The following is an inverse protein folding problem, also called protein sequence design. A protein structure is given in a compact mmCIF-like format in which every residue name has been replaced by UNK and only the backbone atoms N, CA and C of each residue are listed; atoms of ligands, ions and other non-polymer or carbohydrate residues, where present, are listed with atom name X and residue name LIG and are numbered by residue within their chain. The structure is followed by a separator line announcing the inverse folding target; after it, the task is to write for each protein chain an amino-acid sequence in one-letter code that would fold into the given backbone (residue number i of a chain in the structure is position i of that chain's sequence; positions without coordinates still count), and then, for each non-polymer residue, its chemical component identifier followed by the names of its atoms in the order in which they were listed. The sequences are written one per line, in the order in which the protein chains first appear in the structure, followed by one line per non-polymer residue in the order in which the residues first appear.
data_IF_299013656349
#
_entry.id   IF_299013656349
#
_cell.length_a   1.000
_cell.length_b   1.000
_cell.length_c   1.000
_cell.angle_alpha   90.00
_cell.angle_beta   90.00
_cell.angle_gamma   90.00
#
_symmetry.space_group_name_H-M   'P 1'
#
loop_
_entity.id
_entity.type
_entity.pdbx_description
1 polymer ?
#
# COMPACT_ATOMS: atom_id res chain seq x y z
N UNK A 1 -15.09 20.96 57.41
CA UNK A 1 -16.36 20.52 56.28
C UNK A 1 -16.09 20.94 55.02
N UNK A 2 -15.53 20.45 53.91
CA UNK A 2 -15.16 21.36 52.96
C UNK A 2 -16.26 22.02 52.28
N UNK A 3 -15.84 22.92 51.64
CA UNK A 3 -16.58 24.07 51.03
C UNK A 3 -17.04 23.31 49.87
N UNK A 4 -16.23 22.97 49.29
CA UNK A 4 -16.62 23.01 47.80
C UNK A 4 -17.79 21.05 47.90
N UNK A 5 -17.72 20.56 48.61
CA UNK A 5 -18.60 19.43 49.28
C UNK A 5 -19.81 19.89 49.24
N UNK A 6 -19.93 20.96 49.82
CA UNK A 6 -21.21 22.10 50.05
C UNK A 6 -21.52 22.89 49.02
N UNK A 7 -21.11 22.93 47.99
CA UNK A 7 -21.32 23.67 46.89
C UNK A 7 -21.66 22.96 45.67
N UNK A 8 -21.26 21.84 45.27
CA UNK A 8 -21.52 20.54 44.78
C UNK A 8 -23.11 20.07 45.21
N UNK A 9 -22.88 20.07 46.03
CA UNK A 9 -24.23 19.60 46.58
C UNK A 9 -25.60 20.40 46.37
N UNK A 10 -25.53 21.61 46.19
CA UNK A 10 -26.53 22.88 45.93
C UNK A 10 -26.34 22.88 44.64
N UNK A 11 -25.68 22.54 43.85
CA UNK A 11 -25.73 22.78 42.00
C UNK A 11 -24.89 21.35 41.57
N UNK A 12 -25.46 20.52 42.35
CA UNK A 12 -25.63 19.13 41.61
C UNK A 12 -25.66 18.70 39.99
N UNK A 13 -27.18 19.19 39.61
CA UNK A 13 -27.28 19.50 37.98
C UNK A 13 -26.62 20.63 37.34
N UNK A 14 -25.86 21.35 38.01
CA UNK A 14 -24.87 22.34 36.99
C UNK A 14 -23.50 21.23 36.87
N UNK A 15 -22.68 20.95 37.60
CA UNK A 15 -21.86 20.04 38.05
C UNK A 15 -21.80 19.19 37.14
N UNK A 16 -23.15 18.49 37.09
CA UNK A 16 -23.16 16.99 36.13
C UNK A 16 -22.92 17.60 34.43
N UNK A 17 -23.80 18.90 34.30
CA UNK A 17 -23.89 19.25 33.17
C UNK A 17 -22.88 19.61 32.47
N UNK A 18 -21.64 20.45 33.63
CA UNK A 18 -20.68 20.95 33.31
C UNK A 18 -19.04 19.53 32.89
N UNK A 19 -19.42 18.17 33.59
CA UNK A 19 -19.10 17.33 33.46
C UNK A 19 -19.07 16.29 32.44
N UNK A 20 -20.49 16.15 32.32
CA UNK A 20 -20.63 15.93 30.64
C UNK A 20 -20.06 16.60 29.71
N UNK A 21 -20.39 17.78 29.48
CA UNK A 21 -19.85 18.91 28.88
C UNK A 21 -18.25 18.71 28.10
N UNK A 22 -17.74 18.64 29.62
CA UNK A 22 -16.06 18.33 29.42
C UNK A 22 -15.70 16.81 28.82
N UNK A 23 -16.31 16.14 29.77
CA UNK A 23 -16.41 14.62 29.20
C UNK A 23 -16.56 14.70 27.48
N UNK A 24 -17.74 14.91 27.20
CA UNK A 24 -17.80 15.01 25.49
C UNK A 24 -16.74 15.64 25.03
N UNK A 25 -16.74 16.78 24.90
CA UNK A 25 -15.43 17.60 24.44
C UNK A 25 -13.84 16.63 24.41
N UNK A 26 -13.83 15.94 25.67
CA UNK A 26 -12.37 15.09 25.74
C UNK A 26 -13.00 13.88 24.84
N UNK A 27 -14.04 13.68 24.91
CA UNK A 27 -14.38 12.16 24.03
C UNK A 27 -13.58 12.31 22.31
N UNK A 28 -14.17 13.46 22.01
CA UNK A 28 -14.34 13.75 20.67
C UNK A 28 -12.95 14.06 20.47
N UNK A 29 -11.98 14.69 21.14
CA UNK A 29 -10.81 14.99 20.78
C UNK A 29 -10.13 13.77 20.95
N UNK A 30 -10.33 12.68 21.91
CA UNK A 30 -9.63 11.51 21.57
C UNK A 30 -10.21 10.40 21.11
N UNK A 31 -11.42 10.56 20.49
CA UNK A 31 -11.91 10.11 18.78
C UNK A 31 -11.27 10.60 17.83
N UNK A 32 -10.64 11.41 17.55
CA UNK A 32 -10.12 12.31 16.36
C UNK A 32 -8.61 11.50 16.75
N UNK A 33 -7.52 11.61 17.89
CA UNK A 33 -6.43 11.41 17.96
C UNK A 33 -6.66 9.48 17.58
N UNK A 34 -7.65 8.64 17.85
CA UNK A 34 -7.91 7.56 17.68
C UNK A 34 -7.92 7.24 15.88
N UNK A 35 -8.33 8.14 15.17
CA UNK A 35 -8.83 8.10 14.15
C UNK A 35 -7.68 8.22 13.16
N UNK A 36 -6.89 8.82 13.86
CA UNK A 36 -5.82 9.50 13.03
C UNK A 36 -4.49 8.32 12.97
N UNK A 37 -4.57 8.06 14.80
CA UNK A 37 -3.71 7.36 14.29
C UNK A 37 -3.51 5.95 13.58
N UNK A 38 -4.96 5.34 13.66
CA UNK A 38 -5.51 4.35 13.23
C UNK A 38 -5.02 4.81 11.44
N UNK A 39 -5.55 5.49 10.95
CA UNK A 39 -5.19 5.74 9.67
C UNK A 39 -3.56 5.84 9.00
N UNK A 40 -3.06 6.22 10.41
CA UNK A 40 -1.22 6.16 9.68
C UNK A 40 -0.96 5.03 9.59
N UNK A 41 -1.62 4.34 11.39
CA UNK A 41 -0.71 2.51 11.31
C UNK A 41 -1.47 1.63 9.42
N UNK A 42 -2.20 2.32 9.40
CA UNK A 42 -2.57 1.40 8.21
C UNK A 42 -1.88 1.54 6.85
N UNK A 43 -1.85 2.78 7.06
CA UNK A 43 -0.69 3.73 5.92
C UNK A 43 0.41 2.88 5.56
N UNK A 44 1.22 2.79 6.71
CA UNK A 44 2.50 2.23 7.08
C UNK A 44 2.71 0.56 6.89
N UNK A 45 1.41 0.03 7.62
CA UNK A 45 1.32 -1.41 7.43
C UNK A 45 1.59 -1.95 5.57
N UNK A 46 1.09 -1.38 4.86
CA UNK A 46 0.80 -1.89 3.34
C UNK A 46 2.33 -1.10 2.47
N UNK A 47 2.74 -0.25 3.13
CA UNK A 47 4.43 0.12 3.15
C UNK A 47 5.72 -0.97 3.73
N UNK A 48 5.36 -1.24 5.07
CA UNK A 48 5.81 -2.34 5.16
C UNK A 48 5.97 -4.03 5.31
N UNK A 49 4.58 -4.23 4.27
CA UNK A 49 4.45 -5.53 4.00
C UNK A 49 5.76 -5.98 3.14
N UNK A 50 6.16 -4.98 2.28
CA UNK A 50 7.24 -6.21 1.56
C UNK A 50 8.47 -6.40 2.31
N UNK A 51 8.80 -5.84 3.39
CA UNK A 51 9.90 -5.67 4.19
C UNK A 51 11.44 -5.52 3.53
N UNK A 52 11.08 -4.88 3.07
CA UNK A 52 12.38 -4.51 1.90
C UNK A 52 12.99 -2.97 2.71
N UNK A 53 14.23 -2.50 1.74
CA UNK A 53 15.02 -1.26 2.58
C UNK A 53 14.60 -0.50 1.29
N UNK A 54 14.61 -0.16 0.16
CA UNK A 54 14.62 0.68 -0.31
C UNK A 54 13.65 0.22 -1.44
N UNK A 55 12.95 1.58 -2.39
CA UNK A 55 11.97 1.57 -2.95
C UNK A 55 12.69 2.78 -3.98
N UNK A 56 12.93 2.12 -5.07
CA UNK A 56 13.14 2.64 -6.50
C UNK A 56 11.98 2.75 -7.26
N UNK A 57 11.66 4.24 -7.75
CA UNK A 57 10.58 4.65 -8.57
C UNK A 57 11.10 5.74 -9.67
N UNK A 58 10.22 5.98 -10.21
CA UNK A 58 10.36 6.86 -11.32
C UNK A 58 11.08 8.43 -10.79
N UNK A 59 12.14 8.99 -11.34
CA UNK A 59 12.78 10.18 -11.13
C UNK A 59 11.75 11.27 -10.53
N UNK A 60 11.56 12.41 -9.62
CA UNK A 60 10.44 13.75 -9.34
C UNK A 60 9.51 12.96 -8.28
N UNK A 61 8.73 11.65 -8.26
CA UNK A 61 7.58 11.01 -7.98
C UNK A 61 8.29 11.26 -5.99
N UNK A 62 7.19 11.57 -5.49
CA UNK A 62 6.93 10.78 -4.14
C UNK A 62 6.50 9.74 -3.25
N UNK A 63 7.48 8.69 -4.13
CA UNK A 63 7.14 7.34 -3.81
C UNK A 63 5.82 6.60 -4.51
N UNK A 64 5.89 5.25 -4.37
CA UNK A 64 4.53 4.48 -5.37
C UNK A 64 2.72 4.84 -4.34
N UNK A 65 3.50 4.96 -3.66
CA UNK A 65 2.08 5.52 -2.52
C UNK A 65 1.30 7.02 -2.62
N UNK A 66 2.61 7.78 -2.79
CA UNK A 66 1.69 9.07 -3.04
C UNK A 66 1.42 9.25 -4.24
N UNK A 67 2.54 9.47 -5.22
CA UNK A 67 2.10 9.41 -6.76
C UNK A 67 2.21 8.29 -7.52
N UNK A 68 2.14 8.26 -8.75
CA UNK A 68 1.69 7.35 -9.91
C UNK A 68 3.39 7.64 -10.14
N UNK A 69 3.86 6.00 -10.12
CA UNK A 69 5.60 6.03 -10.99
C UNK A 69 5.22 4.77 -12.12
N UNK A 70 5.95 4.99 -12.94
CA UNK A 70 6.25 3.86 -13.91
C UNK A 70 7.63 3.59 -14.08
N UNK A 71 8.08 2.80 -14.04
CA UNK A 71 9.53 2.48 -14.63
C UNK A 71 9.61 1.16 -15.22
N UNK A 72 10.16 0.83 -15.92
CA UNK A 72 10.54 -0.01 -16.51
C UNK A 72 11.31 -1.43 -15.61
N UNK A 73 10.65 -2.57 -16.44
CA UNK A 73 10.66 -3.55 -15.16
C UNK A 73 12.33 -4.26 -15.19
N UNK A 74 12.91 -3.90 -16.31
CA UNK A 74 14.61 -4.69 -16.28
C UNK A 74 15.33 -3.69 -15.37
N UNK A 75 14.91 -2.61 -14.44
CA UNK A 75 15.43 -1.78 -13.55
C UNK A 75 15.99 -3.23 -12.44
N UNK A 76 14.93 -3.63 -12.11
CA UNK A 76 15.30 -4.63 -11.01
C UNK A 76 16.48 -5.53 -10.99
N UNK A 77 16.86 -5.84 -12.51
CA UNK A 77 17.92 -6.53 -12.64
C UNK A 77 19.68 -5.86 -12.77
N UNK A 78 19.09 -4.36 -13.33
CA UNK A 78 19.55 -3.29 -12.63
C UNK A 78 20.69 -2.85 -11.40
N UNK A 79 19.33 -3.25 -10.25
CA UNK A 79 19.14 -2.82 -9.35
C UNK A 79 20.17 -3.71 -8.33
N UNK A 80 19.85 -5.30 -8.59
CA UNK A 80 20.02 -6.87 -7.99
C UNK A 80 21.48 -6.89 -8.21
N UNK A 81 22.20 -6.25 -9.19
CA UNK A 81 23.79 -6.21 -9.57
C UNK A 81 24.65 -4.84 -8.30
N UNK A 82 24.31 -4.61 -8.29
CA UNK A 82 24.39 -3.23 -6.65
C UNK A 82 25.01 -3.91 -5.92
N UNK A 83 26.46 -3.69 -5.48
CA UNK A 83 26.92 -4.07 -4.29
C UNK A 83 26.35 -3.88 -2.87
N UNK A 84 25.93 -4.75 -2.16
CA UNK A 84 25.10 -4.72 -1.45
C UNK A 84 23.67 -4.96 -1.16
N UNK A 85 23.06 -5.05 -2.10
CA UNK A 85 21.73 -5.51 -2.53
C UNK A 85 21.92 -7.16 -2.65
N UNK A 86 20.98 -7.74 -1.63
CA UNK A 86 20.53 -9.29 -1.56
C UNK A 86 19.50 -9.64 -3.13
N UNK A 87 18.68 -8.80 -3.10
CA UNK A 87 17.54 -9.53 -3.52
C UNK A 87 16.55 -7.30 -4.35
N UNK A 88 16.22 -8.33 -5.48
CA UNK A 88 15.04 -6.82 -6.13
C UNK A 88 14.40 -7.66 -6.47
N UNK A 89 12.99 -7.18 -6.44
CA UNK A 89 11.70 -7.25 -6.71
C UNK A 89 11.01 -6.00 -7.61
N UNK A 90 10.18 -6.66 -8.77
CA UNK A 90 9.10 -5.51 -9.17
C UNK A 90 7.74 -5.52 -8.36
N UNK A 91 7.18 -4.64 -8.14
CA UNK A 91 5.89 -4.26 -7.86
C UNK A 91 4.93 -3.78 -8.36
N UNK A 92 3.65 -3.62 -8.80
CA UNK A 92 2.62 -2.75 -8.87
C UNK A 92 1.36 -2.85 -8.59
N UNK A 93 1.31 -1.53 -8.47
CA UNK A 93 -0.16 -1.40 -7.24
C UNK A 93 -1.29 -0.76 -8.46
N UNK A 94 -2.67 -1.19 -7.66
CA UNK A 94 -3.58 -0.74 -8.72
C UNK A 94 -5.35 -1.08 -7.83
N UNK A 95 -6.44 0.10 -8.03
CA UNK A 95 -7.13 -0.41 -7.25
C UNK A 95 -8.50 -0.74 -8.57
N UNK A 96 -9.09 -1.83 -8.28
CA UNK A 96 -9.62 -2.41 -9.15
C UNK A 96 -11.60 -2.67 -8.34
N UNK A 97 -12.32 -1.91 -9.56
CA UNK A 97 -13.66 -2.86 -8.87
C UNK A 97 -14.00 -3.97 -9.03
N UNK A 98 -14.49 -4.84 -8.56
CA UNK A 98 -14.78 -6.57 -8.73
C UNK A 98 -16.55 -6.69 -7.99
N UNK A 99 -17.06 -7.84 -8.31
CA UNK A 99 -18.36 -8.32 -7.71
C UNK A 99 -18.27 -9.53 -7.61
N UNK A 100 -18.67 -9.16 -6.24
CA UNK A 100 -18.48 -11.01 -5.14
C UNK A 100 -19.67 -11.25 -4.95
N UNK A 101 -20.28 -12.21 -4.87
CA UNK A 101 -21.46 -12.64 -3.92
C UNK A 101 -22.94 -11.29 -4.22
N UNK A 102 -22.53 -10.77 -5.71
CA UNK A 102 -23.89 -9.59 -5.87
C UNK A 102 -23.72 -8.34 -5.14
N UNK A 103 -22.17 -8.09 -3.91
CA UNK A 103 -21.60 -6.70 -3.58
C UNK A 103 -20.52 -6.25 -4.33
N UNK A 104 -20.64 -4.93 -4.43
CA UNK A 104 -19.68 -4.57 -4.97
C UNK A 104 -18.30 -4.71 -3.92
N UNK A 105 -17.46 -4.94 -4.43
CA UNK A 105 -15.76 -5.24 -3.61
C UNK A 105 -15.13 -4.22 -3.89
N UNK A 106 -14.32 -3.32 -3.54
CA UNK A 106 -13.22 -2.48 -4.07
C UNK A 106 -11.92 -3.04 -3.51
N UNK A 107 -10.50 -3.46 -4.57
CA UNK A 107 -9.57 -4.21 -4.68
C UNK A 107 -8.79 -3.14 -4.18
N UNK A 108 -7.27 -3.44 -3.48
CA UNK A 108 -6.11 -2.84 -4.00
C UNK A 108 -5.48 -4.33 -4.50
N UNK A 109 -5.41 -3.82 -5.58
CA UNK A 109 -4.42 -5.33 -6.03
C UNK A 109 -2.66 -4.86 -6.58
N UNK A 110 -1.97 -6.14 -5.72
CA UNK A 110 -0.43 -5.99 -5.68
C UNK A 110 -0.06 -7.19 -6.61
N UNK A 111 1.16 -6.61 -8.16
CA UNK A 111 1.49 -7.97 -8.45
C UNK A 111 2.92 -7.41 -7.91
N UNK A 112 3.26 -8.77 -7.65
CA UNK A 112 4.62 -9.20 -7.30
C UNK A 112 5.26 -10.73 -7.93
N UNK A 113 6.72 -10.62 -8.20
CA UNK A 113 7.31 -11.99 -8.62
C UNK A 113 7.79 -12.87 -6.73
N UNK A 114 7.10 -14.07 -7.04
CA UNK A 114 6.72 -14.88 -6.08
C UNK A 114 8.17 -15.37 -5.06
N UNK A 115 9.25 -15.06 -6.01
CA UNK A 115 10.68 -15.88 -5.51
C UNK A 115 11.43 -14.54 -5.38
N UNK A 116 10.39 -13.28 -5.34
CA UNK A 116 11.63 -11.53 -5.16
C UNK A 116 10.86 -10.95 -4.10
N UNK A 117 11.74 -10.09 -3.73
CA UNK A 117 10.55 -9.19 -2.53
C UNK A 117 9.46 -8.35 -3.40
N UNK A 118 8.97 -8.59 -1.67
CA UNK A 118 7.10 -7.67 -2.40
C UNK A 118 6.27 -8.40 -2.63
N UNK A 119 6.13 -9.68 -2.10
CA UNK A 119 4.66 -10.10 -1.84
C UNK A 119 4.31 -10.10 -0.51
N UNK A 120 3.36 -10.48 -0.41
CA UNK A 120 2.77 -10.58 1.26
C UNK A 120 3.42 -10.95 2.95
N UNK A 121 3.46 -9.82 3.56
CA UNK A 121 4.28 -10.46 4.65
C UNK A 121 4.13 -11.95 5.68
N UNK A 122 2.80 -12.02 5.35
CA UNK A 122 2.71 -13.49 6.45
C UNK A 122 1.39 -14.34 5.66
N UNK A 123 1.63 -15.26 5.87
CA UNK A 123 -0.09 -16.71 5.08
C UNK A 123 -0.12 -16.67 6.05
N UNK A 124 -1.07 -16.44 6.54
CA UNK A 124 -2.22 -17.00 7.62
C UNK A 124 -3.09 -18.39 7.11
N UNK A 125 -3.32 -18.64 6.20
CA UNK A 125 -4.13 -19.96 5.56
C UNK A 125 -3.65 -20.38 4.52
N UNK A 126 -4.09 -21.43 3.90
CA UNK A 126 -3.24 -21.57 2.48
C UNK A 126 -1.67 -21.95 2.00
N UNK A 127 -1.62 -21.27 1.09
CA UNK A 127 -0.09 -21.17 0.91
C UNK A 127 0.01 -19.86 -0.46
N UNK A 128 1.23 -19.48 -0.31
CA UNK A 128 2.22 -18.46 -1.17
C UNK A 128 1.60 -19.24 -2.75
N UNK A 129 1.32 -18.23 -3.71
CA UNK A 129 1.56 -18.44 -4.80
C UNK A 129 2.43 -19.38 -5.72
N UNK A 130 2.06 -20.66 -6.16
CA UNK A 130 3.00 -21.48 -6.94
C UNK A 130 2.98 -21.10 -8.35
N UNK A 131 1.79 -20.80 -8.80
CA UNK A 131 1.37 -20.86 -9.98
C UNK A 131 1.56 -19.63 -10.85
N UNK A 132 2.03 -19.52 -12.27
CA UNK A 132 2.00 -18.27 -12.62
C UNK A 132 1.43 -17.38 -12.97
N UNK A 133 0.03 -18.01 -13.18
CA UNK A 133 -0.99 -17.22 -13.46
C UNK A 133 -2.18 -17.50 -12.65
N UNK A 134 -3.10 -16.84 -12.56
CA UNK A 134 -4.83 -16.72 -11.79
C UNK A 134 -5.26 -17.52 -10.50
N UNK A 135 -3.75 -17.04 -9.56
CA UNK A 135 -3.45 -17.68 -8.22
C UNK A 135 -3.79 -16.05 -7.58
N UNK A 136 -4.23 -16.06 -6.43
CA UNK A 136 -4.38 -14.71 -5.88
C UNK A 136 -3.89 -15.24 -3.97
N UNK A 137 -3.18 -14.61 -3.13
CA UNK A 137 -4.07 -14.07 -1.56
C UNK A 137 -3.79 -13.26 -1.66
N UNK A 138 -5.81 -13.67 -0.87
CA UNK A 138 -5.98 -12.11 -0.30
C UNK A 138 -6.34 -11.95 0.90
N UNK A 139 -6.56 -10.66 1.33
CA UNK A 139 -6.75 -9.58 2.73
C UNK A 139 -8.16 -10.32 3.48
N UNK A 140 -7.96 -11.15 4.77
CA UNK A 140 -9.46 -11.46 5.13
C UNK A 140 -10.58 -10.51 5.47
N UNK A 141 -10.20 -9.20 5.33
CA UNK A 141 -10.93 -8.24 5.30
C UNK A 141 -11.81 -8.23 3.63
N UNK A 142 -11.60 -8.63 3.09
CA UNK A 142 -12.26 -8.97 1.45
C UNK A 142 -13.43 -9.65 1.81
N UNK A 143 -13.71 -10.95 2.80
CA UNK A 143 -14.64 -11.93 3.22
C UNK A 143 -14.08 -12.79 2.26
N UNK A 144 -13.60 -13.28 1.25
CA UNK A 144 -12.81 -14.29 0.81
C UNK A 144 -12.45 -15.65 1.85
N UNK A 145 -12.88 -16.65 1.19
CA UNK A 145 -12.82 -18.32 1.60
C UNK A 145 -11.31 -18.64 0.63
N UNK A 146 -10.54 -19.73 1.17
CA UNK A 146 -9.56 -20.57 0.51
C UNK A 146 -10.53 -21.62 -0.57
N UNK A 147 -10.06 -21.36 -1.96
CA UNK A 147 -10.58 -21.70 -3.25
C UNK A 147 -11.56 -21.01 -3.95
N UNK A 148 -12.06 -20.09 -3.06
CA UNK A 148 -12.86 -18.74 -3.86
C UNK A 148 -12.68 -18.86 -4.95
N UNK A 149 -13.27 -18.23 -6.21
CA UNK A 149 -13.03 -17.72 -7.19
C UNK A 149 -13.35 -16.37 -7.57
N UNK A 150 -12.40 -15.24 -7.65
CA UNK A 150 -13.14 -13.94 -7.97
C UNK A 150 -12.94 -13.39 -9.43
N UNK A 151 -13.69 -13.18 -10.37
CA UNK A 151 -13.65 -12.36 -11.06
C UNK A 151 -12.98 -11.09 -11.02
N UNK A 152 -11.45 -11.04 -11.52
CA UNK A 152 -11.07 -9.27 -11.26
C UNK A 152 -10.57 -8.85 -13.17
N UNK A 153 -10.93 -8.04 -13.62
CA UNK A 153 -10.94 -7.38 -14.86
C UNK A 153 -11.40 -8.85 -15.88
N UNK A 154 -10.71 -9.38 -16.20
CA UNK A 154 -11.19 -10.63 -17.53
C UNK A 154 -11.03 -12.22 -17.09
N UNK A 155 -10.27 -11.82 -15.91
CA UNK A 155 -10.11 -13.35 -15.86
C UNK A 155 -10.21 -13.50 -14.31
N UNK A 156 -10.43 -14.88 -13.90
CA UNK A 156 -11.00 -15.30 -12.58
C UNK A 156 -9.32 -15.84 -11.87
N UNK A 157 -9.39 -15.56 -11.11
CA UNK A 157 -8.40 -16.21 -10.44
C UNK A 157 -8.59 -17.11 -8.53
N UNK A 158 -7.81 -17.89 -8.37
CA UNK A 158 -8.56 -18.69 -6.84
C UNK A 158 -7.52 -17.83 -6.12
N UNK A 159 -8.31 -18.34 -5.08
CA UNK A 159 -7.84 -17.55 -3.50
C UNK A 159 -6.88 -19.28 -3.28
N UNK A 160 -5.96 -18.92 -3.00
CA UNK A 160 -4.77 -19.99 -2.71
C UNK A 160 -3.97 -19.95 -1.21
N UNK A 161 -4.69 -18.69 -1.00
CA UNK A 161 -3.70 -18.09 0.37
C UNK A 161 -4.66 -16.74 1.60
N UNK A 162 -4.47 -17.25 2.29
CA UNK A 162 -4.87 -15.73 3.26
C UNK A 162 -3.76 -14.82 4.02
N UNK A 163 -3.90 -13.61 3.98
CA UNK A 163 -3.16 -12.65 4.79
C UNK A 163 -4.31 -12.08 5.78
N UNK A 164 -3.62 -10.77 6.59
CA UNK A 164 -4.37 -9.72 7.24
C UNK A 164 -3.14 -8.61 7.09
N UNK A 165 -4.64 -7.71 7.83
CA UNK A 165 -4.31 -6.28 7.73
C UNK A 165 -4.02 -5.68 6.41
N UNK A 166 -4.17 -5.97 5.61
CA UNK A 166 -3.19 -5.41 4.48
C UNK A 166 -4.24 -4.86 4.02
N UNK A 167 -4.34 -3.28 4.01
CA UNK A 167 -5.30 -2.59 3.31
C UNK A 167 -4.91 -1.23 3.10
N UNK A 168 -4.68 -0.85 1.86
CA UNK A 168 -4.56 0.52 0.86
C UNK A 168 -4.92 1.51 2.33
N UNK A 169 -4.27 2.58 1.87
CA UNK A 169 -4.66 3.96 2.36
C UNK A 169 -5.56 4.67 2.07
N UNK A 170 -6.46 3.73 1.34
CA UNK A 170 -7.97 4.40 1.45
C UNK A 170 -8.80 3.80 2.09
N UNK A 171 -8.32 2.53 2.70
CA UNK A 171 -9.22 1.27 3.56
C UNK A 171 -9.49 0.00 3.05
N UNK A 172 -8.76 0.39 1.33
CA UNK A 172 -9.10 -1.08 0.15
C UNK A 172 -8.46 -2.47 0.26
N UNK A 173 -8.57 -3.50 1.06
CA UNK A 173 -8.51 -4.46 1.19
C UNK A 173 -7.47 -5.08 -0.21
N UNK A 174 -6.30 -5.42 0.63
CA UNK A 174 -5.31 -5.69 -0.37
C UNK A 174 -5.64 -7.48 -0.94
N UNK A 175 -5.03 -7.57 -2.31
CA UNK A 175 -5.02 -8.78 -2.88
C UNK A 175 -3.34 -8.71 -3.70
N UNK A 176 -2.85 -9.63 -3.41
CA UNK A 176 -1.64 -10.11 -4.02
C UNK A 176 -1.89 -11.24 -5.46
N UNK A 177 -1.23 -10.86 -6.70
CA UNK A 177 -1.21 -11.99 -7.44
C UNK A 177 0.12 -11.84 -8.28
N UNK A 178 0.50 -12.42 -9.33
CA UNK A 178 1.88 -12.18 -10.12
C UNK A 178 1.74 -11.34 -10.73
N UNK A 179 3.29 -10.68 -11.11
CA UNK A 179 3.55 -9.57 -11.62
C UNK A 179 3.25 -9.67 -12.87
N UNK A 180 3.45 -10.54 -13.43
CA UNK A 180 2.36 -10.62 -15.26
C UNK A 180 1.24 -10.73 -14.90
N UNK A 181 0.12 -11.12 -14.57
CA UNK A 181 -1.12 -10.99 -14.47
C UNK A 181 -1.29 -9.59 -13.86
N UNK A 182 -0.82 -8.88 -13.24
CA UNK A 182 -0.89 -7.76 -12.91
C UNK A 182 -0.85 -6.58 -14.17
N UNK A 183 0.29 -6.52 -14.39
CA UNK A 183 0.73 -6.06 -15.99
C UNK A 183 -0.39 -6.17 -16.57
N UNK A 184 -1.03 -7.24 -16.82
CA UNK A 184 -1.80 -7.65 -17.96
C UNK A 184 -3.28 -7.31 -17.66
N UNK A 185 -3.79 -6.70 -16.02
CA UNK A 185 -5.01 -6.26 -15.92
C UNK A 185 -4.44 -4.93 -15.76
N UNK A 186 -3.48 -3.75 -15.45
CA UNK A 186 -3.22 -2.54 -15.75
C UNK A 186 -3.07 -2.37 -17.17
N UNK A 187 -2.63 -3.40 -18.62
CA UNK A 187 -3.12 -3.14 -19.72
C UNK A 187 -4.44 -3.30 -20.18
N UNK A 188 -5.59 -4.05 -19.78
CA UNK A 188 -6.68 -4.61 -19.84
C UNK A 188 -7.86 -3.46 -19.31
N UNK A 189 -7.16 -2.51 -18.54
CA UNK A 189 -8.39 -1.64 -17.61
C UNK A 189 -7.21 -0.33 -18.69
N UNK A 190 -6.42 -0.20 -19.63
CA UNK A 190 -5.77 0.72 -19.85
C UNK A 190 -7.40 1.62 -20.71
N UNK A 191 -7.17 2.97 -21.53
CA UNK A 191 -7.84 3.29 -22.18
C UNK A 191 -7.36 3.02 -23.29
N UNK A 192 -8.40 2.32 -24.53
CA UNK A 192 -8.18 2.22 -25.70
C UNK A 192 -7.04 2.91 -26.62
N UNK A 193 -7.07 4.04 -26.56
CA UNK A 193 -5.79 4.85 -27.11
C UNK A 193 -4.46 4.60 -26.49
N UNK A 194 -4.38 4.14 -25.15
CA UNK A 194 -2.82 3.61 -24.87
C UNK A 194 -2.66 2.57 -25.15
N UNK A 195 -3.70 1.38 -24.82
CA UNK A 195 -3.95 -0.41 -25.55
C UNK A 195 -3.30 -0.09 -27.38
N UNK A 196 -3.78 0.99 -28.21
CA UNK A 196 -3.57 0.61 -29.15
C UNK A 196 -2.09 1.06 -29.55
N UNK A 197 -1.54 2.23 -28.63
CA UNK A 197 -0.22 2.97 -28.78
C UNK A 197 0.74 1.91 -28.19
N UNK A 198 0.34 1.36 -26.70
CA UNK A 198 1.17 -0.31 -26.43
C UNK A 198 1.21 -1.52 -28.00
N UNK A 199 0.13 -1.63 -28.17
CA UNK A 199 0.61 -3.02 -29.32
C UNK A 199 1.14 -2.42 -30.54
N UNK A 200 1.46 -0.81 -31.10
CA UNK A 200 1.79 -0.65 -32.01
C UNK A 200 3.67 -0.71 -31.86
N UNK A 201 4.16 -1.14 -30.21
CA UNK A 201 5.62 -1.11 -30.32
C UNK A 201 5.58 0.70 -30.26
N UNK A 202 5.17 1.27 -30.08
CA UNK A 202 5.56 2.93 -29.61
C UNK A 202 6.81 3.04 -29.39
N UNK A 203 8.12 3.52 -29.50
CA UNK A 203 9.42 3.04 -28.72
C UNK A 203 9.21 3.38 -27.25
N UNK A 204 9.78 2.65 -26.56
CA UNK A 204 9.76 2.70 -25.04
C UNK A 204 8.59 1.82 -24.46
N UNK A 205 7.56 1.29 -25.26
CA UNK A 205 6.49 0.68 -24.42
C UNK A 205 6.66 -0.92 -24.35
N UNK A 206 7.77 -1.48 -23.28
CA UNK A 206 7.71 -2.38 -22.89
C UNK A 206 6.51 -3.12 -21.78
N UNK A 207 6.30 -3.48 -22.15
CA UNK A 207 4.54 -5.03 -21.46
C UNK A 207 5.47 -4.69 -20.04
N UNK A 208 6.73 -4.94 -19.94
CA UNK A 208 7.43 -5.15 -18.14
C UNK A 208 7.63 -3.54 -18.02
N UNK A 209 6.23 -3.36 -17.00
CA UNK A 209 6.31 -1.88 -16.66
C UNK A 209 6.59 -2.60 -15.14
N UNK A 210 6.81 -1.70 -14.34
CA UNK A 210 6.35 -1.75 -12.67
C UNK A 210 5.94 -0.15 -11.66
N UNK A 211 5.48 -0.05 -11.16
CA UNK A 211 5.26 0.81 -10.33
C UNK A 211 6.44 1.12 -9.44
N UNK A 212 7.24 0.32 -9.01
CA UNK A 212 8.19 0.65 -7.86
C UNK A 212 9.33 -0.44 -8.30
N UNK A 213 10.40 -0.54 -8.39
CA UNK A 213 11.45 -1.68 -7.42
C UNK A 213 11.59 -1.67 -6.38
N UNK A 214 11.72 -2.80 -5.60
CA UNK A 214 11.90 -2.88 -4.54
C UNK A 214 12.70 -3.74 -3.87
N UNK A 215 13.80 -3.66 -2.92
CA UNK A 215 15.33 -3.79 -3.05
C UNK A 215 15.39 -4.53 -1.45
N UNK A 216 15.96 -5.70 -1.05
CA UNK A 216 16.43 -6.18 0.16
C UNK A 216 17.63 -5.96 0.41
N UNK A 217 18.64 -5.76 1.10
CA UNK A 217 20.15 -5.26 1.56
C UNK A 217 20.56 -6.18 2.26
N UNK A 218 22.09 -6.57 2.20
CA UNK A 218 22.61 -7.53 2.85
C UNK A 218 23.07 -6.54 4.21
N UNK A 219 22.64 -7.51 5.57
CA UNK A 219 22.97 -7.19 6.78
C UNK A 219 23.92 -5.69 6.97
N UNK A 220 25.16 -5.88 6.03
CA UNK A 220 26.24 -4.72 6.31
C UNK A 220 26.26 -3.67 5.42
N UNK A 221 24.80 -3.62 4.66
CA UNK A 221 25.13 -2.63 3.58
C UNK A 221 24.24 -1.24 4.08
N UNK A 222 24.75 -0.09 3.75
CA UNK A 222 24.20 0.76 4.11
C UNK A 222 23.50 1.40 2.86
N UNK A 223 21.84 1.58 3.39
CA UNK A 223 20.62 1.92 2.50
C UNK A 223 20.80 3.15 1.44
N UNK A 224 22.09 4.36 2.40
CA UNK A 224 21.87 5.45 1.85
C UNK A 224 22.97 5.50 0.63
N UNK A 225 24.19 4.21 0.86
CA UNK A 225 24.84 4.12 0.19
C UNK A 225 24.29 3.64 -1.61
N UNK A 226 23.43 2.67 -1.21
CA UNK A 226 23.07 2.22 -2.26
C UNK A 226 21.89 3.10 -2.76
N UNK A 227 21.07 3.79 -2.33
CA UNK A 227 20.03 4.76 -2.61
C UNK A 227 21.24 6.23 -3.70
N UNK A 228 21.91 5.75 -3.33
CA UNK A 228 23.02 7.48 -3.88
C UNK A 228 23.22 6.51 -5.35
N UNK A 229 23.76 5.33 -5.16
CA UNK A 229 24.40 4.92 -6.25
C UNK A 229 23.15 4.85 -7.62
N UNK A 230 21.77 4.36 -6.96
CA UNK A 230 20.69 5.03 -8.03
C UNK A 230 20.11 5.84 -8.39
N UNK A 231 20.25 6.98 -7.64
CA UNK A 231 20.24 8.13 -7.93
C UNK A 231 21.43 8.63 -8.97
N UNK A 232 22.23 8.16 -9.25
CA UNK A 232 22.91 8.91 -10.38
C UNK A 232 22.49 8.16 -11.98
N UNK A 233 21.53 7.65 -11.88
CA UNK A 233 20.77 7.20 -12.64
C UNK A 233 19.47 8.07 -13.22
N UNK A 234 19.81 8.69 -14.65
CA UNK A 234 19.26 9.49 -15.23
C UNK A 234 17.34 9.69 -14.96
N UNK A 235 16.53 8.52 -14.81
CA UNK A 235 15.21 8.59 -14.71
C UNK A 235 14.29 7.68 -13.39
N UNK A 236 15.44 7.15 -12.21
CA UNK A 236 14.84 6.61 -11.06
C UNK A 236 15.66 7.46 -10.12
N UNK A 237 14.83 7.47 -8.92
CA UNK A 237 15.34 7.68 -7.60
C UNK A 237 15.17 6.58 -6.56
N UNK A 238 15.77 6.90 -6.04
CA UNK A 238 15.62 5.49 -4.48
C UNK A 238 15.56 6.02 -3.31
N UNK A 239 14.49 6.07 -2.57
CA UNK A 239 14.08 6.26 -0.99
C UNK A 239 14.26 5.10 -0.50
N UNK A 240 14.61 5.11 0.51
CA UNK A 240 14.89 4.26 2.11
C UNK A 240 13.51 4.22 2.54
N UNK A 241 13.32 2.94 3.07
CA UNK A 241 12.24 2.86 3.74
C UNK A 241 11.38 3.88 4.93
N UNK A 242 12.47 3.98 5.33
CA UNK A 242 12.31 5.56 6.33
C UNK A 242 11.57 6.54 5.95
N UNK A 243 12.23 6.77 4.76
CA UNK A 243 12.21 8.30 4.17
C UNK A 243 10.45 8.00 3.31
N UNK A 244 10.53 7.20 2.98
CA UNK A 244 9.29 6.67 2.34
C UNK A 244 8.16 6.36 3.35
N UNK A 245 8.46 5.70 4.52
CA UNK A 245 7.43 5.97 5.80
C UNK A 245 6.98 7.77 6.06
N UNK A 246 7.80 8.65 6.00
CA UNK A 246 8.04 9.93 6.48
C UNK A 246 6.90 10.81 5.43
N UNK A 247 7.27 10.28 4.00
CA UNK A 247 6.46 10.70 2.91
C UNK A 247 4.71 10.43 3.26
N UNK A 248 4.83 9.27 3.28
CA UNK A 248 3.28 8.64 3.44
C UNK A 248 2.26 9.88 4.84
N UNK A 249 3.53 9.50 6.20
CA UNK A 249 2.61 10.56 6.76
C UNK A 249 2.38 11.68 6.65
N UNK A 250 3.29 12.53 6.08
CA UNK A 250 3.58 14.00 5.85
C UNK A 250 2.08 13.60 4.49
N UNK A 251 1.87 12.99 3.62
CA UNK A 251 0.89 13.04 2.52
C UNK A 251 -0.43 13.00 3.22
N UNK A 252 -0.62 11.93 4.24
CA UNK A 252 -1.71 11.95 5.21
C UNK A 252 -2.57 12.99 5.73
N UNK A 253 -1.08 14.14 6.40
CA UNK A 253 -1.21 14.86 7.00
C UNK A 253 -2.16 16.43 6.23
N UNK A 254 -1.39 16.56 4.85
CA UNK A 254 -1.49 17.47 3.60
C UNK A 254 -2.62 17.03 3.16
N UNK A 255 -3.07 16.09 3.21
CA UNK A 255 -4.56 15.42 2.91
C UNK A 255 -5.89 15.81 3.57
N UNK A 256 -5.41 15.75 5.47
CA UNK A 256 -6.35 16.18 6.01
C UNK A 256 -6.26 17.34 6.56
N UNK A 257 -5.44 18.41 6.11
CA UNK A 257 -5.67 19.66 6.02
C UNK A 257 -6.13 20.60 5.12
N UNK A 258 -5.96 20.00 3.49
CA UNK A 258 -7.13 20.31 2.88
C UNK A 258 -8.38 20.23 2.60
N UNK A 259 -9.06 19.02 3.50
CA UNK A 259 -10.11 18.54 3.61
C UNK A 259 -10.87 19.84 4.81
N UNK A 260 -9.78 20.34 5.83
CA UNK A 260 -10.70 21.04 6.67
C UNK A 260 -10.23 22.45 6.64
N UNK A 261 -9.84 22.98 5.25
CA UNK A 261 -9.48 24.07 4.75
C UNK A 261 -8.91 25.28 5.30
N UNK A 262 -7.61 24.19 6.07
CA UNK A 262 -6.70 25.46 6.48
C UNK A 262 -5.31 25.17 5.33
#
# INVERSE_FOLDING_TARGET
MNLAYRDIRHGFGRFILTCIGLGLLLGVVLAMIGIYRGLVVDALTIARAPAVDLWIVEANTRGPFAEASRIPGDVREAVARIAGVESAGGITYQTVETEHMAAKLRLYVIGYEPTRPGGPPEILAGRGIARSHYEMVADQSTGLALGDRLRVGRNTFSVVGLTRHQVSSGGDPAVYITLADAQKLQFDLAPSAARIQQARGAVGGSRDTVNAVVARLQPNASPEAVAEAVRRWKHQTAITQEAQEQILIRSLVDRARRQIGL
#
